data_IF_659639118400
#
_entry.id   IF_659639118400
#
_cell.length_a   1.000
_cell.length_b   1.000
_cell.length_c   1.000
_cell.angle_alpha   90.00
_cell.angle_beta   90.00
_cell.angle_gamma   90.00
#
_symmetry.space_group_name_H-M   'P 1'
#
loop_
_entity.id
_entity.type
_entity.pdbx_description
1 polymer ?
#
# COMPACT_ATOMS: atom_id res chain seq x y z
N UNK A 1 -7.05 10.81 27.35
CA UNK A 1 -5.65 9.76 26.94
C UNK A 1 -6.21 9.40 25.41
N UNK A 2 -6.00 9.99 24.27
CA UNK A 2 -6.63 9.44 23.04
C UNK A 2 -6.04 9.75 22.26
N UNK A 3 -4.62 9.98 22.01
CA UNK A 3 -3.80 9.86 21.22
C UNK A 3 -3.44 8.68 20.63
N UNK A 4 -4.08 7.88 19.55
CA UNK A 4 -3.70 6.13 18.65
C UNK A 4 -4.80 5.67 17.96
N UNK A 5 -5.37 6.45 17.37
CA UNK A 5 -6.30 5.50 16.51
C UNK A 5 -5.48 6.14 15.47
N UNK A 6 -3.64 6.58 15.42
CA UNK A 6 -3.39 6.16 13.96
C UNK A 6 -3.73 5.12 12.90
N UNK A 7 -4.81 5.21 12.18
CA UNK A 7 -5.23 4.13 11.30
C UNK A 7 -4.04 3.08 10.60
N UNK A 8 -3.83 1.91 10.99
CA UNK A 8 -2.39 1.38 10.14
C UNK A 8 -2.95 0.79 8.96
N UNK A 9 -2.69 1.91 8.12
CA UNK A 9 -3.04 1.99 6.58
C UNK A 9 -2.10 1.17 5.69
N UNK A 10 -0.96 0.61 6.75
CA UNK A 10 -0.03 -0.27 5.86
C UNK A 10 -0.57 -1.32 6.13
N UNK A 11 -0.60 -1.98 7.22
CA UNK A 11 -1.68 -3.05 7.63
C UNK A 11 -2.67 -3.41 6.86
N UNK A 12 -4.07 -2.54 7.01
CA UNK A 12 -4.74 -2.70 6.12
C UNK A 12 -4.02 -3.64 4.60
N UNK A 13 -3.30 -2.71 4.30
CA UNK A 13 -2.75 -2.80 2.87
C UNK A 13 -2.10 -4.04 3.17
N UNK A 14 -1.28 -4.41 4.19
CA UNK A 14 -1.03 -5.81 3.61
C UNK A 14 -1.80 -7.34 3.51
N UNK A 15 -2.93 -6.94 3.98
CA UNK A 15 -3.99 -7.96 3.79
C UNK A 15 -4.02 -8.23 2.19
N UNK A 16 -3.98 -7.21 1.63
CA UNK A 16 -3.72 -7.95 -0.18
C UNK A 16 -2.32 -8.16 -0.38
N UNK A 17 -2.76 -9.02 -0.79
CA UNK A 17 -0.94 -9.96 -1.64
C UNK A 17 -1.24 -9.54 -3.22
N UNK A 18 -2.47 -9.15 -3.73
CA UNK A 18 -2.27 -8.74 -4.86
C UNK A 18 -2.03 -7.65 -5.27
N UNK A 19 -0.90 -7.62 -6.20
CA UNK A 19 -0.51 -5.93 -6.73
C UNK A 19 -1.36 -5.80 -8.16
N UNK A 20 -1.90 -6.52 -8.94
CA UNK A 20 -3.06 -5.87 -9.67
C UNK A 20 -4.29 -5.36 -9.09
N UNK A 21 -4.26 -5.82 -8.15
CA UNK A 21 -5.75 -5.63 -7.04
C UNK A 21 -5.65 -4.13 -6.65
N UNK A 22 -4.68 -4.27 -6.26
CA UNK A 22 -3.68 -2.86 -5.73
C UNK A 22 -3.52 -1.89 -6.50
N UNK A 23 -2.90 -1.81 -8.10
CA UNK A 23 -2.64 -1.27 -8.70
C UNK A 23 -4.22 -0.35 -9.04
N UNK A 24 -5.30 -1.61 -9.48
CA UNK A 24 -6.56 -1.44 -9.49
C UNK A 24 -7.25 -0.26 -8.84
N UNK A 25 -7.07 -0.36 -7.53
CA UNK A 25 -7.32 0.25 -6.55
C UNK A 25 -6.99 1.96 -5.80
N UNK A 26 -5.45 1.60 -6.74
CA UNK A 26 -4.76 2.80 -6.86
C UNK A 26 -5.24 3.95 -8.15
N UNK A 27 -5.33 3.30 -9.55
CA UNK A 27 -6.22 4.04 -10.38
C UNK A 27 -7.86 4.38 -10.08
N UNK A 28 -8.23 3.96 -9.22
CA UNK A 28 -9.72 4.25 -8.59
C UNK A 28 -9.94 4.82 -7.12
N UNK A 29 -9.05 5.94 -6.77
CA UNK A 29 -8.65 5.93 -5.59
C UNK A 29 -9.88 6.87 -4.82
N UNK A 30 -10.73 7.87 -5.19
CA UNK A 30 -11.84 7.76 -5.27
C UNK A 30 -12.94 6.88 -4.66
N UNK A 31 -12.66 5.78 -5.43
CA UNK A 31 -13.80 4.58 -5.08
C UNK A 31 -13.16 4.60 -3.85
N UNK A 32 -12.10 3.87 -4.04
CA UNK A 32 -11.18 3.50 -2.91
C UNK A 32 -11.56 3.82 -1.52
N UNK A 33 -11.20 4.97 -1.46
CA UNK A 33 -11.78 5.54 -0.04
C UNK A 33 -13.01 5.81 0.48
N UNK A 34 -13.84 6.17 -0.42
CA UNK A 34 -15.48 6.10 -0.43
C UNK A 34 -15.67 4.36 0.24
N UNK A 35 -14.95 3.32 -0.29
CA UNK A 35 -15.35 1.73 0.14
C UNK A 35 -14.49 1.58 1.42
N UNK A 36 -12.92 2.24 1.69
CA UNK A 36 -12.69 2.08 3.46
C UNK A 36 -13.46 3.28 4.02
N UNK A 37 -13.90 4.30 3.46
CA UNK A 37 -15.07 4.87 4.62
C UNK A 37 -16.40 4.03 4.79
N UNK A 38 -16.85 3.44 4.06
CA UNK A 38 -17.90 2.30 4.51
C UNK A 38 -17.80 1.09 4.76
N UNK A 39 -16.56 0.82 4.61
CA UNK A 39 -15.98 -0.64 5.43
C UNK A 39 -15.75 -0.16 6.89
N UNK A 40 -15.22 0.60 6.97
CA UNK A 40 -14.68 0.88 8.37
C UNK A 40 -15.87 1.91 9.65
N UNK A 41 -16.86 1.97 8.71
CA UNK A 41 -17.65 3.54 9.16
C UNK A 41 -17.08 4.79 9.77
N UNK A 42 -16.48 5.19 8.71
CA UNK A 42 -15.61 6.14 9.26
C UNK A 42 -15.58 7.44 8.09
N UNK A 43 -15.33 8.32 8.38
CA UNK A 43 -15.02 9.50 7.57
C UNK A 43 -13.94 9.79 7.16
N UNK A 44 -12.75 9.88 6.52
CA UNK A 44 -11.46 10.36 5.72
C UNK A 44 -11.52 11.79 5.61
N UNK A 45 -10.92 12.51 6.73
CA UNK A 45 -10.38 13.57 6.29
C UNK A 45 -9.04 13.59 4.99
N UNK A 46 -8.59 14.92 4.33
CA UNK A 46 -7.97 14.22 3.60
C UNK A 46 -6.41 14.58 4.63
N UNK A 47 -6.08 14.75 5.07
CA UNK A 47 -4.80 14.13 5.92
C UNK A 47 -4.93 12.51 6.28
N UNK A 48 -6.23 11.75 6.35
CA UNK A 48 -6.30 10.51 6.11
C UNK A 48 -6.15 9.75 5.09
N UNK A 49 -6.91 10.41 4.16
CA UNK A 49 -6.67 10.30 2.34
C UNK A 49 -5.21 9.70 2.07
N UNK A 50 -4.59 10.93 2.70
CA UNK A 50 -3.30 10.98 2.32
C UNK A 50 -2.28 9.95 2.82
N UNK A 51 -2.58 9.89 4.04
CA UNK A 51 -2.04 8.64 4.79
C UNK A 51 -2.41 7.37 4.10
N UNK A 52 -3.41 6.80 3.48
CA UNK A 52 -4.28 5.96 2.88
C UNK A 52 -3.31 5.77 1.53
N UNK A 53 -3.45 6.70 0.53
CA UNK A 53 -2.84 6.42 -0.48
C UNK A 53 -1.23 6.75 -0.50
N UNK A 54 -0.63 7.08 0.34
CA UNK A 54 1.28 6.95 0.95
C UNK A 54 1.33 5.42 0.97
N UNK A 55 0.51 5.24 1.80
CA UNK A 55 0.06 3.52 2.28
C UNK A 55 -0.05 2.39 1.35
N UNK A 56 -0.66 2.86 0.03
CA UNK A 56 -0.75 2.20 -0.88
C UNK A 56 0.01 1.86 -1.81
N UNK A 57 0.35 3.19 -1.89
CA UNK A 57 1.70 3.09 -3.20
C UNK A 57 2.99 3.00 -2.20
N UNK A 58 3.27 2.57 -1.32
CA UNK A 58 4.22 1.76 -0.32
C UNK A 58 4.19 0.41 -0.44
N UNK A 59 3.05 -0.43 -0.31
CA UNK A 59 3.02 -1.05 -0.37
C UNK A 59 3.00 -1.65 -1.94
N UNK A 60 2.43 -1.14 -3.53
CA UNK A 60 2.73 -1.57 -4.41
C UNK A 60 4.35 -1.30 -5.03
N UNK A 61 4.78 -0.76 -4.90
CA UNK A 61 6.17 -0.30 -4.41
C UNK A 61 6.78 -1.33 -4.05
N UNK A 62 6.53 -1.95 -2.88
CA UNK A 62 6.96 -3.22 -2.26
C UNK A 62 6.88 -4.84 -3.04
N UNK A 63 5.87 -4.54 -3.20
CA UNK A 63 5.04 -5.97 -4.03
C UNK A 63 6.18 -5.76 -5.40
N UNK A 64 6.14 -4.77 -5.95
CA UNK A 64 6.98 -4.35 -7.41
C UNK A 64 8.48 -4.90 -7.37
N UNK A 65 9.22 -4.37 -5.58
CA UNK A 65 10.55 -4.86 -5.92
C UNK A 65 10.68 -6.43 -5.48
N UNK A 66 9.89 -7.20 -5.07
CA UNK A 66 9.49 -8.41 -4.67
C UNK A 66 9.52 -8.80 -5.61
N UNK A 67 9.38 -8.67 -6.70
CA UNK A 67 9.18 -9.54 -8.07
C UNK A 67 10.31 -9.22 -9.23
N UNK A 68 11.38 -8.36 -8.60
CA UNK A 68 12.19 -8.84 -9.10
C UNK A 68 13.07 -9.95 -9.02
N UNK A 69 13.41 -11.10 -9.13
CA UNK A 69 14.57 -11.44 -8.82
C UNK A 69 15.77 -11.01 -8.69
N UNK A 70 16.25 -10.67 -7.40
CA UNK A 70 17.79 -10.51 -6.89
C UNK A 70 18.69 -11.05 -7.66
N UNK A 71 18.65 -10.98 -9.36
CA UNK A 71 19.49 -11.74 -9.98
C UNK A 71 20.99 -11.91 -9.28
N UNK A 72 21.25 -13.09 -8.52
CA UNK A 72 22.42 -13.58 -8.52
C UNK A 72 23.38 -13.59 -9.82
N UNK A 73 23.95 -11.88 -9.39
CA UNK A 73 25.34 -11.63 -9.82
C UNK A 73 26.54 -11.53 -9.41
N UNK A 74 26.84 -12.66 -8.80
CA UNK A 74 28.19 -13.58 -8.43
C UNK A 74 28.46 -13.58 -9.85
N UNK A 75 29.58 -12.91 -10.70
CA UNK A 75 30.53 -13.41 -11.24
C UNK A 75 31.60 -12.55 -11.32
N UNK A 76 32.50 -13.33 -10.74
CA UNK A 76 33.95 -13.10 -10.89
C UNK A 76 34.27 -11.48 -11.48
N UNK A 77 34.78 -11.05 -10.16
CA UNK A 77 35.89 -9.59 -10.39
C UNK A 77 37.17 -10.25 -10.77
N UNK A 78 37.71 -11.20 -11.15
CA UNK A 78 38.99 -11.98 -11.52
C UNK A 78 38.89 -12.82 -12.68
N UNK A 79 38.65 -12.50 -13.98
CA UNK A 79 39.67 -12.88 -14.79
C UNK A 79 40.02 -12.40 -16.13
#
# INVERSE_FOLDING_TARGET
MSKLFRNDWAGYWAKFDDAALLQHKAMNIDETLRAIESELDIKLLSGDQMQVIDALEERIRTMSKRRKPVSSLQTSLFD
#
